data_IF_483237634594
#
_entry.id   IF_483237634594
#
_cell.length_a   1.000
_cell.length_b   1.000
_cell.length_c   1.000
_cell.angle_alpha   90.00
_cell.angle_beta   90.00
_cell.angle_gamma   90.00
#
_symmetry.space_group_name_H-M   'P 1'
#
loop_
_entity.id
_entity.type
_entity.pdbx_description
1 polymer ?
#
# COMPACT_ATOMS: atom_id res chain seq x y z
N UNK A 1 27.41 41.61 36.63
CA UNK A 1 27.33 41.29 37.86
C UNK A 1 27.39 39.73 38.31
N UNK A 2 28.27 39.33 38.29
CA UNK A 2 28.78 37.83 38.93
C UNK A 2 27.83 36.18 37.86
N UNK A 3 28.76 36.15 37.12
CA UNK A 3 30.20 34.61 37.44
C UNK A 3 29.42 34.21 38.63
N UNK A 4 29.01 32.48 38.00
CA UNK A 4 30.53 31.72 38.48
C UNK A 4 30.56 30.54 37.37
N UNK A 5 31.86 29.68 36.59
CA UNK A 5 32.41 28.88 36.64
C UNK A 5 31.79 27.73 37.90
N UNK A 6 31.91 26.32 36.62
CA UNK A 6 32.41 24.97 37.36
C UNK A 6 32.61 24.27 36.24
N UNK A 7 33.67 24.36 36.32
CA UNK A 7 35.25 23.19 35.42
C UNK A 7 35.73 22.21 36.52
N UNK A 8 36.00 20.26 35.70
CA UNK A 8 36.03 19.65 36.18
C UNK A 8 35.35 18.64 36.72
N UNK A 9 35.81 17.54 35.67
CA UNK A 9 37.21 17.02 35.47
C UNK A 9 37.09 15.77 34.90
N UNK A 10 38.06 15.45 34.00
CA UNK A 10 38.66 14.35 33.61
C UNK A 10 39.21 12.85 34.35
N UNK A 11 38.73 11.88 33.85
CA UNK A 11 39.46 10.93 33.64
C UNK A 11 39.61 9.59 32.76
N UNK A 12 40.83 9.29 32.07
CA UNK A 12 40.60 7.97 31.23
C UNK A 12 40.49 7.11 31.81
N UNK A 13 40.31 5.94 31.66
CA UNK A 13 40.73 4.58 32.17
C UNK A 13 40.64 3.57 30.80
N UNK A 14 42.24 3.71 31.01
CA UNK A 14 42.94 2.57 30.27
C UNK A 14 42.69 1.22 30.25
N UNK A 15 42.88 0.48 28.89
CA UNK A 15 43.05 -0.67 28.49
C UNK A 15 43.56 -2.45 29.06
N UNK A 16 43.00 -2.68 29.11
CA UNK A 16 43.90 -4.19 29.31
C UNK A 16 42.95 -5.18 28.18
N UNK A 17 44.26 -5.26 27.51
CA UNK A 17 44.99 -6.55 26.13
C UNK A 17 44.98 -7.71 27.43
N UNK A 18 44.59 -9.00 26.99
CA UNK A 18 44.97 -9.72 27.27
C UNK A 18 44.54 -11.16 26.02
N UNK A 19 46.33 -11.03 25.59
CA UNK A 19 46.38 -12.01 24.75
C UNK A 19 46.40 -13.40 25.57
N UNK A 20 45.93 -14.27 25.28
CA UNK A 20 45.75 -15.67 25.23
C UNK A 20 46.10 -16.38 23.85
N UNK A 21 47.68 -17.03 24.33
CA UNK A 21 48.53 -17.91 23.42
C UNK A 21 47.83 -19.29 23.66
N UNK A 22 47.63 -20.32 22.56
CA UNK A 22 47.56 -21.31 23.10
C UNK A 22 48.27 -22.04 21.98
N UNK A 23 48.92 -23.14 22.63
CA UNK A 23 49.58 -24.05 22.34
C UNK A 23 48.95 -24.67 21.32
N UNK A 24 50.56 -24.51 20.00
CA UNK A 24 50.43 -26.34 19.32
C UNK A 24 50.42 -27.35 20.18
N UNK A 25 49.62 -28.47 19.94
CA UNK A 25 49.76 -29.96 20.66
C UNK A 25 49.94 -30.56 19.03
N UNK A 26 51.27 -30.97 19.31
CA UNK A 26 51.87 -32.13 18.43
C UNK A 26 50.78 -33.50 18.10
N UNK A 27 50.24 -33.33 16.96
CA UNK A 27 49.41 -35.11 16.43
C UNK A 27 50.45 -36.08 15.88
N UNK A 28 50.52 -36.42 15.94
CA UNK A 28 51.29 -37.80 15.17
C UNK A 28 50.60 -38.39 14.17
N UNK A 29 50.83 -38.05 12.99
CA UNK A 29 50.72 -38.94 11.49
C UNK A 29 50.71 -40.35 11.72
N UNK A 30 49.43 -41.06 12.00
CA UNK A 30 49.16 -42.53 12.01
C UNK A 30 49.04 -42.85 10.46
N UNK A 31 49.61 -43.31 8.86
CA UNK A 31 49.22 -43.77 8.09
C UNK A 31 48.02 -44.88 8.17
N UNK A 32 47.16 -44.23 7.16
CA UNK A 32 46.28 -45.21 7.28
C UNK A 32 46.29 -46.24 6.26
N UNK A 33 45.84 -47.69 6.41
CA UNK A 33 45.67 -48.56 5.84
C UNK A 33 45.70 -48.98 4.62
N UNK A 34 46.30 -49.30 3.31
CA UNK A 34 45.78 -49.59 2.40
C UNK A 34 44.62 -50.48 1.50
N UNK A 35 43.93 -49.46 1.24
CA UNK A 35 42.27 -50.31 1.07
C UNK A 35 42.57 -50.88 -0.65
N UNK A 36 41.74 -51.79 -0.63
CA UNK A 36 42.10 -53.17 -1.70
C UNK A 36 40.74 -52.40 -2.28
N UNK A 37 40.99 -53.07 -3.82
CA UNK A 37 40.12 -52.31 -5.04
C UNK A 37 38.85 -52.72 -4.96
N UNK A 38 37.74 -51.53 -4.63
CA UNK A 38 36.78 -52.23 -4.53
C UNK A 38 36.12 -52.39 -6.13
N UNK A 39 35.57 -53.06 -6.55
CA UNK A 39 34.86 -53.16 -7.58
C UNK A 39 33.67 -52.73 -7.70
N UNK A 40 33.72 -51.34 -8.28
CA UNK A 40 32.44 -50.56 -8.59
C UNK A 40 31.73 -51.33 -9.39
N UNK A 41 30.50 -51.69 -9.32
CA UNK A 41 29.43 -52.03 -10.20
C UNK A 41 28.78 -50.97 -10.99
N UNK A 42 28.76 -51.40 -12.06
CA UNK A 42 27.91 -50.07 -13.16
C UNK A 42 26.55 -49.81 -12.25
N UNK A 43 26.91 -48.81 -12.04
CA UNK A 43 26.05 -47.89 -11.48
C UNK A 43 25.19 -47.44 -12.92
N UNK A 44 23.47 -48.32 -12.61
CA UNK A 44 22.57 -48.23 -13.73
C UNK A 44 21.71 -46.63 -13.73
N UNK A 45 21.72 -45.32 -14.23
CA UNK A 45 21.37 -44.29 -14.34
C UNK A 45 20.00 -44.67 -14.24
N UNK A 46 18.95 -44.99 -12.51
CA UNK A 46 17.74 -44.93 -12.33
C UNK A 46 17.25 -44.07 -13.44
N UNK A 47 16.68 -44.61 -14.99
CA UNK A 47 15.66 -43.24 -15.72
C UNK A 47 14.43 -42.84 -15.40
N UNK A 48 13.83 -43.03 -13.71
CA UNK A 48 12.99 -42.54 -13.97
C UNK A 48 12.77 -40.79 -13.87
N UNK A 49 12.39 -40.72 -15.40
CA UNK A 49 12.00 -39.49 -16.03
C UNK A 49 10.13 -39.68 -16.08
N UNK A 50 9.71 -39.78 -14.45
CA UNK A 50 8.72 -39.13 -14.23
C UNK A 50 8.64 -37.70 -14.29
N UNK A 51 7.68 -37.69 -15.29
CA UNK A 51 7.53 -35.97 -15.35
C UNK A 51 6.97 -35.51 -14.14
N UNK A 52 7.93 -34.73 -13.05
CA UNK A 52 7.73 -34.02 -11.88
C UNK A 52 6.73 -33.07 -12.46
N UNK A 53 5.41 -33.53 -12.37
CA UNK A 53 4.56 -32.58 -12.50
C UNK A 53 4.82 -31.17 -11.29
N UNK A 54 5.22 -30.56 -11.88
CA UNK A 54 5.99 -29.37 -11.06
C UNK A 54 4.81 -28.16 -10.54
N UNK A 55 4.38 -28.51 -9.49
CA UNK A 55 2.96 -27.80 -8.86
C UNK A 55 3.24 -26.35 -8.25
N UNK A 56 2.88 -25.39 -8.67
CA UNK A 56 3.25 -24.09 -8.73
C UNK A 56 1.97 -23.47 -7.90
N UNK A 57 2.57 -22.88 -7.02
CA UNK A 57 1.72 -21.94 -5.84
C UNK A 57 1.70 -20.45 -6.56
N UNK A 58 0.31 -20.66 -6.15
CA UNK A 58 -0.23 -19.23 -6.58
C UNK A 58 -1.11 -18.58 -5.51
N UNK A 59 -1.31 -17.68 -5.55
CA UNK A 59 -2.54 -16.62 -4.42
C UNK A 59 -2.92 -15.82 -5.48
N UNK A 60 -4.34 -15.65 -4.59
CA UNK A 60 -5.39 -15.19 -5.11
C UNK A 60 -5.58 -13.26 -4.20
N UNK A 61 -5.67 -12.45 -5.56
CA UNK A 61 -5.28 -11.41 -5.14
C UNK A 61 -6.61 -10.68 -5.85
N UNK A 62 -7.00 -9.62 -5.01
CA UNK A 62 -8.93 -8.61 -5.27
C UNK A 62 -7.70 -7.91 -6.04
N UNK A 63 -8.98 -7.66 -7.52
CA UNK A 63 -8.17 -6.91 -8.65
C UNK A 63 -7.45 -5.26 -8.46
N UNK A 64 -8.88 -4.62 -7.04
CA UNK A 64 -8.51 -3.49 -6.62
C UNK A 64 -8.73 -4.18 -5.16
N UNK A 65 -7.03 -2.70 -4.56
CA UNK A 65 -6.66 -2.88 -2.92
C UNK A 65 -5.95 -1.71 -2.80
N UNK A 66 -6.31 -0.80 -1.63
CA UNK A 66 -5.75 0.30 -1.58
C UNK A 66 -6.14 0.40 0.09
N UNK A 67 -4.90 1.17 0.68
CA UNK A 67 -4.99 1.65 1.71
C UNK A 67 -5.24 2.92 1.82
N UNK A 68 -6.47 3.37 2.39
CA UNK A 68 -6.79 4.80 2.89
C UNK A 68 -6.12 5.72 3.92
N UNK A 69 -5.50 6.44 3.77
CA UNK A 69 -4.58 7.31 4.63
C UNK A 69 -5.56 8.52 5.22
N UNK A 70 -4.98 8.97 5.87
CA UNK A 70 -5.72 10.52 6.14
C UNK A 70 -4.78 11.73 5.23
N UNK A 71 -5.50 12.90 4.50
CA UNK A 71 -4.94 13.58 3.94
C UNK A 71 -4.84 14.74 4.97
N UNK A 72 -5.34 14.91 6.05
CA UNK A 72 -5.20 16.13 6.92
C UNK A 72 -5.02 15.43 8.57
N UNK A 73 -4.19 16.17 9.52
CA UNK A 73 -4.29 16.12 10.82
C UNK A 73 -5.67 16.37 11.44
N UNK A 74 -6.40 15.27 12.17
CA UNK A 74 -7.50 15.22 12.47
C UNK A 74 -7.75 13.85 13.57
N UNK A 75 -8.60 14.31 14.57
CA UNK A 75 -9.72 13.07 15.65
C UNK A 75 -10.48 12.34 14.74
N UNK A 76 -9.99 10.96 14.41
CA UNK A 76 -11.80 10.01 14.16
C UNK A 76 -12.24 10.10 14.87
N UNK A 77 -13.66 10.63 14.54
CA UNK A 77 -14.66 11.02 15.33
C UNK A 77 -15.73 9.58 15.03
N UNK A 78 -15.85 9.05 13.91
CA UNK A 78 -16.79 8.20 14.05
C UNK A 78 -15.89 6.68 12.69
N UNK A 79 -16.36 5.67 12.98
CA UNK A 79 -15.99 4.47 12.08
C UNK A 79 -17.21 3.40 11.61
N UNK A 80 -18.07 4.07 11.01
CA UNK A 80 -19.38 3.37 10.35
C UNK A 80 -19.46 2.30 10.32
N UNK A 81 -18.11 1.33 9.89
CA UNK A 81 -18.17 0.34 9.18
C UNK A 81 -16.92 -0.34 9.76
N UNK A 82 -17.42 -2.25 9.79
CA UNK A 82 -16.17 -2.74 10.86
C UNK A 82 -15.72 -3.49 9.93
N UNK A 83 -14.48 -4.14 10.09
CA UNK A 83 -13.92 -5.53 9.42
C UNK A 83 -15.08 -6.46 8.22
N UNK A 84 -14.59 -6.50 7.32
CA UNK A 84 -15.60 -7.63 6.77
C UNK A 84 -16.63 -6.94 5.95
N UNK A 85 -17.32 -5.85 6.56
CA UNK A 85 -18.30 -5.22 5.97
C UNK A 85 -18.36 -4.56 4.43
N UNK A 86 -19.06 -4.63 4.08
CA UNK A 86 -19.03 -4.47 2.41
C UNK A 86 -20.00 -3.14 2.55
N UNK A 87 -19.32 -2.33 1.70
CA UNK A 87 -19.54 -0.83 1.41
C UNK A 87 -19.76 -0.35 -0.60
N UNK A 88 -20.35 0.51 -0.81
CA UNK A 88 -20.46 1.25 -2.27
C UNK A 88 -19.64 2.20 -2.00
N UNK A 89 -19.38 2.46 -3.45
CA UNK A 89 -18.44 3.43 -3.98
C UNK A 89 -19.24 5.30 -3.80
N UNK A 90 -18.17 5.74 -2.87
CA UNK A 90 -18.90 6.99 -2.82
C UNK A 90 -19.38 6.82 -1.20
N UNK A 91 -19.78 6.20 -0.60
CA UNK A 91 -19.79 5.71 0.96
C UNK A 91 -19.00 5.89 2.04
N UNK A 92 -19.23 7.01 3.09
CA UNK A 92 -18.34 7.65 3.94
C UNK A 92 -18.15 6.44 5.00
N UNK A 93 -16.46 6.34 4.86
CA UNK A 93 -15.63 5.17 5.70
C UNK A 93 -15.82 5.62 7.00
N UNK A 94 -14.87 6.88 7.18
CA UNK A 94 -14.42 7.70 8.44
C UNK A 94 -14.85 9.12 8.01
N UNK A 95 -15.32 9.27 9.27
CA UNK A 95 -15.23 10.84 9.51
C UNK A 95 -14.23 11.30 10.46
N UNK A 96 -14.08 11.97 10.26
CA UNK A 96 -12.59 13.63 10.91
C UNK A 96 -13.68 14.52 11.57
N UNK A 97 -13.11 14.78 12.95
CA UNK A 97 -13.85 16.14 13.52
C UNK A 97 -12.92 17.39 12.73
N UNK A 98 -13.72 17.92 12.06
CA UNK A 98 -13.42 18.60 11.04
C UNK A 98 -13.82 20.16 12.34
N UNK A 99 -14.40 20.28 13.34
CA UNK A 99 -15.47 21.53 13.89
C UNK A 99 -14.73 22.71 13.65
N UNK A 100 -13.08 22.98 13.58
CA UNK A 100 -11.82 23.79 13.16
C UNK A 100 -12.31 24.60 11.85
N UNK A 101 -12.41 23.30 10.63
CA UNK A 101 -12.36 23.53 9.29
C UNK A 101 -13.66 24.38 8.73
N UNK A 102 -15.01 23.48 9.30
CA UNK A 102 -15.96 24.15 9.41
C UNK A 102 -16.33 25.84 9.69
N UNK A 103 -15.70 25.58 10.90
CA UNK A 103 -15.33 27.42 11.31
C UNK A 103 -14.78 28.21 10.52
N UNK A 104 -13.67 27.79 9.74
CA UNK A 104 -12.94 28.59 8.87
C UNK A 104 -13.73 28.17 7.46
N UNK A 105 -14.27 27.84 6.77
CA UNK A 105 -15.28 27.66 5.53
C UNK A 105 -16.35 29.08 6.22
N UNK A 106 -17.03 28.80 7.24
CA UNK A 106 -17.92 29.93 7.20
C UNK A 106 -17.56 31.23 7.66
N UNK A 107 -16.18 31.31 8.27
CA UNK A 107 -15.25 32.39 8.38
C UNK A 107 -15.04 33.57 6.55
N UNK A 108 -14.54 32.13 6.08
CA UNK A 108 -14.28 32.57 4.60
C UNK A 108 -15.66 32.67 3.67
N UNK A 109 -16.40 31.93 3.88
CA UNK A 109 -18.22 32.59 3.22
C UNK A 109 -18.22 33.50 3.55
N UNK A 110 -18.04 34.16 5.24
CA UNK A 110 -18.78 35.93 5.87
C UNK A 110 -17.82 36.76 5.01
N UNK A 111 -16.41 36.58 4.25
CA UNK A 111 -15.58 37.68 3.87
C UNK A 111 -16.03 37.38 2.37
N UNK A 112 -16.17 36.63 1.50
CA UNK A 112 -17.00 36.32 0.35
C UNK A 112 -18.17 37.20 0.01
N UNK A 113 -18.86 37.02 1.25
CA UNK A 113 -19.91 38.02 1.53
C UNK A 113 -20.18 39.27 1.35
N UNK A 114 -19.13 39.98 2.23
CA UNK A 114 -18.68 41.04 2.27
C UNK A 114 -18.08 41.47 1.02
N UNK A 115 -17.00 40.76 0.25
CA UNK A 115 -16.58 41.28 -0.91
C UNK A 115 -17.40 41.85 -1.54
N UNK A 116 -18.14 40.71 -1.74
CA UNK A 116 -19.70 40.59 -3.00
C UNK A 116 -20.33 42.19 -2.98
N UNK A 117 -20.78 42.54 -1.52
CA UNK A 117 -21.66 43.65 -1.24
C UNK A 117 -20.59 44.99 -1.19
N UNK A 118 -19.68 44.88 -0.95
CA UNK A 118 -18.28 45.96 -1.04
C UNK A 118 -18.55 46.55 -2.60
N UNK A 119 -18.31 45.24 -3.52
CA UNK A 119 -18.05 45.11 -4.79
C UNK A 119 -19.53 45.60 -5.52
N UNK A 120 -20.47 45.39 -4.94
CA UNK A 120 -22.03 46.14 -5.57
C UNK A 120 -22.33 47.44 -5.26
N UNK A 121 -21.54 47.83 -3.93
CA UNK A 121 -21.60 49.23 -3.51
C UNK A 121 -20.81 49.86 -4.65
N UNK A 122 -19.83 49.96 -4.84
CA UNK A 122 -18.53 50.57 -5.81
C UNK A 122 -19.43 50.08 -7.38
N UNK A 123 -20.07 49.12 -7.90
CA UNK A 123 -20.81 49.45 -9.07
C UNK A 123 -21.97 50.23 -9.20
N UNK A 124 -22.47 50.59 -7.83
CA UNK A 124 -23.79 51.62 -7.87
C UNK A 124 -23.15 52.99 -7.44
N UNK A 125 -21.89 53.26 -7.11
CA UNK A 125 -21.07 54.56 -7.19
C UNK A 125 -20.47 54.90 -8.29
N UNK A 126 -19.95 53.94 -8.96
CA UNK A 126 -19.38 54.07 -10.65
C UNK A 126 -20.49 54.61 -11.11
N UNK A 127 -21.48 54.31 -11.32
CA UNK A 127 -23.18 54.34 -12.12
C UNK A 127 -23.44 56.08 -11.87
N UNK A 128 -23.17 56.21 -10.87
CA UNK A 128 -23.14 58.13 -10.44
C UNK A 128 -22.65 58.17 -10.98
N UNK A 129 -20.94 57.65 -11.58
CA UNK A 129 -19.83 58.63 -11.38
C UNK A 129 -19.11 59.50 -10.58
N UNK A 130 -19.03 58.61 -9.09
CA UNK A 130 -19.04 59.00 -7.92
C UNK A 130 -17.80 57.71 -7.43
N UNK A 131 -17.43 57.14 -7.87
CA UNK A 131 -16.48 55.87 -7.78
C UNK A 131 -15.01 56.13 -9.18
N UNK A 132 -14.14 55.58 -9.20
CA UNK A 132 -13.30 55.86 -10.08
C UNK A 132 -13.16 53.68 -10.64
N UNK A 133 -12.89 53.53 -11.92
CA UNK A 133 -12.27 52.31 -12.43
C UNK A 133 -11.56 51.83 -11.90
N UNK A 134 -10.17 52.26 -10.96
CA UNK A 134 -9.37 51.65 -9.76
C UNK A 134 -10.04 51.03 -8.50
N UNK A 135 -10.93 52.06 -7.85
CA UNK A 135 -11.88 51.06 -7.00
C UNK A 135 -12.96 49.51 -7.34
N UNK A 136 -13.31 49.92 -8.47
CA UNK A 136 -13.97 49.05 -9.33
C UNK A 136 -12.88 47.68 -9.40
N UNK A 137 -11.97 48.17 -10.27
CA UNK A 137 -11.51 46.90 -10.21
C UNK A 137 -10.79 46.15 -8.89
N UNK A 138 -10.04 47.47 -7.92
CA UNK A 138 -9.83 46.56 -6.85
C UNK A 138 -10.84 45.89 -6.05
N UNK A 139 -12.08 46.19 -5.64
CA UNK A 139 -13.06 45.63 -5.26
C UNK A 139 -13.08 44.37 -6.15
N UNK A 140 -13.11 44.17 -7.17
CA UNK A 140 -13.45 42.97 -8.34
C UNK A 140 -12.48 41.67 -7.54
N UNK A 141 -10.81 42.26 -7.71
CA UNK A 141 -10.23 41.53 -7.17
C UNK A 141 -10.08 41.04 -5.79
N UNK A 142 -11.15 41.50 -4.48
CA UNK A 142 -10.87 41.29 -3.46
C UNK A 142 -12.35 40.83 -3.12
N UNK A 143 -13.08 40.21 -4.01
CA UNK A 143 -14.05 38.91 -4.56
C UNK A 143 -13.37 38.28 -4.63
N UNK A 144 -12.79 37.84 -6.11
CA UNK A 144 -11.39 36.84 -6.74
C UNK A 144 -10.71 36.20 -5.53
N UNK A 145 -10.19 37.02 -4.89
CA UNK A 145 -9.14 36.59 -3.62
C UNK A 145 -10.52 35.92 -2.86
N UNK A 146 -10.81 36.48 -2.10
CA UNK A 146 -12.02 36.22 -1.16
C UNK A 146 -13.21 34.30 -1.95
N UNK A 147 -12.96 34.17 -3.11
CA UNK A 147 -13.78 33.16 -4.00
C UNK A 147 -12.36 32.08 -3.78
N UNK A 148 -11.09 32.04 -3.94
CA UNK A 148 -10.54 31.51 -4.34
C UNK A 148 -10.22 30.95 -2.67
N UNK A 149 -9.81 31.88 -1.57
CA UNK A 149 -10.26 31.70 -0.06
C UNK A 149 -11.56 30.63 0.51
N UNK A 150 -12.45 30.53 0.18
CA UNK A 150 -13.71 29.87 -0.03
C UNK A 150 -13.28 28.56 -0.46
N UNK A 151 -12.87 28.81 -1.61
CA UNK A 151 -12.86 27.05 -2.53
C UNK A 151 -11.59 26.08 -1.76
N UNK A 152 -10.26 27.15 -1.53
CA UNK A 152 -9.20 26.61 -0.44
C UNK A 152 -10.43 25.95 0.88
N UNK A 153 -10.63 26.69 1.77
CA UNK A 153 -11.34 26.24 2.50
C UNK A 153 -12.28 25.02 2.76
N UNK A 154 -12.95 25.07 1.49
CA UNK A 154 -14.01 24.15 1.23
C UNK A 154 -13.30 22.75 0.81
N UNK A 155 -12.30 22.91 0.02
CA UNK A 155 -11.28 22.03 -0.16
C UNK A 155 -10.76 21.02 0.83
N UNK A 156 -10.16 21.73 1.98
CA UNK A 156 -9.57 20.92 3.34
C UNK A 156 -11.04 20.43 3.81
N UNK A 157 -12.00 21.23 3.84
CA UNK A 157 -13.38 20.38 4.55
C UNK A 157 -13.18 18.68 4.19
N UNK A 158 -13.49 19.17 2.61
CA UNK A 158 -14.08 18.12 2.17
C UNK A 158 -12.68 16.74 2.00
N UNK A 159 -11.87 16.61 3.16
CA UNK A 159 -11.06 15.79 3.56
C UNK A 159 -10.97 14.83 4.36
N UNK A 160 -12.69 15.55 5.04
CA UNK A 160 -12.53 14.97 6.43
C UNK A 160 -14.08 13.72 6.56
N UNK A 161 -14.14 13.72 5.13
CA UNK A 161 -15.38 12.51 5.15
C UNK A 161 -14.40 11.76 4.45
N UNK A 162 -13.73 10.67 4.52
CA UNK A 162 -13.06 9.53 3.67
C UNK A 162 -13.58 8.68 3.43
N UNK A 163 -14.16 8.65 2.00
CA UNK A 163 -15.04 8.06 1.11
C UNK A 163 -14.09 6.77 0.16
N UNK A 164 -15.28 5.94 0.27
CA UNK A 164 -14.81 4.72 -0.49
C UNK A 164 -14.84 4.90 -2.05
N UNK A 165 -13.19 5.09 -2.55
CA UNK A 165 -12.89 4.85 -4.38
C UNK A 165 -14.02 3.97 -5.52
N UNK A 166 -14.32 2.67 -4.59
CA UNK A 166 -15.23 1.40 -5.39
C UNK A 166 -15.59 0.69 -4.49
N UNK A 167 -16.25 0.15 -4.97
CA UNK A 167 -17.47 -1.29 -4.24
C UNK A 167 -16.51 -2.03 -3.88
N UNK A 168 -16.60 -2.54 -2.52
CA UNK A 168 -15.49 -3.53 -1.84
C UNK A 168 -16.39 -4.26 -0.47
N UNK A 169 -14.78 -4.54 0.60
CA UNK A 169 -14.99 -4.73 1.61
C UNK A 169 -14.08 -3.67 2.25
N UNK A 170 -14.28 -3.85 3.35
CA UNK A 170 -13.33 -3.42 4.35
C UNK A 170 -12.39 -4.78 5.20
N UNK A 171 -11.27 -4.56 4.40
CA UNK A 171 -10.09 -5.87 4.72
C UNK A 171 -9.39 -5.50 6.51
N UNK A 172 -9.01 -4.36 6.49
CA UNK A 172 -8.08 -4.29 7.73
C UNK A 172 -8.54 -2.78 8.39
N UNK A 173 -9.16 -2.46 9.48
CA UNK A 173 -9.00 -1.10 10.22
C UNK A 173 -7.91 -1.36 10.91
N UNK A 174 -7.21 0.04 10.97
CA UNK A 174 -6.22 0.11 11.62
C UNK A 174 -5.92 1.10 12.40
N UNK A 175 -7.27 2.20 12.51
CA UNK A 175 -7.07 3.01 13.50
C UNK A 175 -8.24 2.66 14.29
N UNK A 176 -8.30 3.34 15.56
CA UNK A 176 -9.81 3.76 16.46
C UNK A 176 -10.60 4.97 16.54
N UNK A 177 -11.67 4.62 16.89
CA UNK A 177 -12.23 6.03 17.20
C UNK A 177 -11.86 6.38 17.89
N UNK A 178 -11.70 8.50 18.43
CA UNK A 178 -11.10 9.35 19.19
C UNK A 178 -9.84 9.01 19.13
N UNK A 179 -8.69 8.32 17.75
CA UNK A 179 -7.96 8.82 18.20
C UNK A 179 -7.12 9.85 16.99
N UNK A 180 -5.94 10.54 17.38
CA UNK A 180 -5.50 11.32 16.66
C UNK A 180 -4.99 11.05 15.49
N UNK A 181 -4.90 11.35 14.18
CA UNK A 181 -4.14 10.96 13.11
C UNK A 181 -3.67 12.22 12.12
N UNK A 182 -2.67 11.73 12.13
CA UNK A 182 -1.50 13.17 10.95
C UNK A 182 -1.40 12.35 9.86
N UNK A 183 -1.33 13.41 8.87
CA UNK A 183 -1.50 13.10 7.74
C UNK A 183 -0.54 12.31 6.53
N UNK A 184 -0.96 11.06 6.05
CA UNK A 184 -0.30 10.12 5.80
C UNK A 184 -0.51 8.71 6.48
N UNK A 185 -0.97 8.98 7.79
CA UNK A 185 -1.83 7.55 8.59
C UNK A 185 -2.40 6.62 7.86
N UNK A 186 -1.99 5.74 7.70
CA UNK A 186 -2.65 4.54 7.11
C UNK A 186 -4.24 4.34 8.04
N UNK A 187 -5.63 4.55 7.20
CA UNK A 187 -6.52 4.08 8.03
C UNK A 187 -7.57 2.87 8.01
N UNK A 188 -7.68 2.42 6.56
CA UNK A 188 -8.34 1.19 6.51
C UNK A 188 -7.63 0.73 5.34
N UNK A 189 -7.62 -0.34 5.28
CA UNK A 189 -7.68 -1.48 3.85
C UNK A 189 -8.57 -1.79 3.43
N UNK A 190 -8.71 -1.49 2.22
CA UNK A 190 -10.17 -1.38 1.52
C UNK A 190 -9.81 -2.64 -0.01
N UNK A 191 -10.69 -3.70 0.17
CA UNK A 191 -10.69 -4.46 -1.20
C UNK A 191 -11.69 -4.66 -2.52
N UNK A 192 -11.35 -4.80 -3.27
CA UNK A 192 -12.76 -4.97 -4.28
C UNK A 192 -12.72 -7.33 -4.11
N UNK A 193 -14.28 -7.20 -3.97
CA UNK A 193 -14.27 -8.90 -3.52
C UNK A 193 -15.01 -9.19 -4.59
N UNK A 194 -15.36 -8.53 -5.92
CA UNK A 194 -16.14 -8.58 -6.61
C UNK A 194 -15.29 -9.77 -7.89
N UNK A 195 -14.07 -9.30 -7.84
CA UNK A 195 -13.03 -10.26 -8.62
C UNK A 195 -12.11 -10.74 -8.15
N UNK A 196 -11.38 -11.81 -8.12
CA UNK A 196 -9.79 -11.90 -7.78
C UNK A 196 -9.36 -12.43 -9.35
N UNK A 197 -7.71 -11.89 -9.31
CA UNK A 197 -6.79 -12.63 -10.25
C UNK A 197 -5.71 -13.68 -9.19
N UNK A 198 -5.52 -14.41 -10.14
CA UNK A 198 -4.51 -15.43 -9.70
C UNK A 198 -3.10 -14.74 -9.76
N UNK A 199 -2.09 -14.74 -9.21
CA UNK A 199 -1.13 -14.53 -9.18
C UNK A 199 0.13 -15.62 -9.05
N UNK A 200 1.02 -15.49 -10.11
CA UNK A 200 2.32 -16.77 -9.86
C UNK A 200 3.26 -17.05 -10.06
N UNK A 201 4.30 -17.49 -9.60
CA UNK A 201 5.65 -17.18 -10.00
C UNK A 201 6.24 -18.65 -11.47
N UNK A 202 6.15 -18.93 -12.52
CA UNK A 202 6.25 -19.56 -13.53
C UNK A 202 8.09 -19.76 -13.44
N UNK A 203 8.98 -20.59 -13.52
CA UNK A 203 10.17 -20.61 -13.98
C UNK A 203 10.21 -19.99 -15.73
N UNK A 204 11.15 -19.28 -16.03
CA UNK A 204 11.62 -18.37 -16.86
C UNK A 204 11.61 -19.26 -18.32
N UNK A 205 12.42 -21.02 -18.22
CA UNK A 205 12.57 -21.92 -19.32
C UNK A 205 10.53 -22.09 -19.80
N UNK A 206 9.52 -21.46 -18.86
CA UNK A 206 8.16 -22.53 -19.76
C UNK A 206 7.92 -20.70 -20.52
N UNK A 207 8.60 -19.93 -20.49
CA UNK A 207 7.94 -18.46 -21.40
C UNK A 207 7.55 -18.58 -22.74
N UNK A 208 8.41 -20.32 -23.38
CA UNK A 208 8.05 -20.55 -25.00
C UNK A 208 6.38 -21.13 -24.80
N UNK A 209 5.94 -21.74 -23.63
CA UNK A 209 4.95 -22.63 -23.68
C UNK A 209 3.53 -21.20 -22.76
N UNK A 210 4.08 -20.44 -22.18
CA UNK A 210 2.77 -19.20 -21.67
C UNK A 210 2.45 -18.29 -22.37
N UNK A 211 1.41 -18.14 -23.05
CA UNK A 211 0.54 -17.26 -23.50
C UNK A 211 -0.42 -16.55 -22.87
N UNK A 212 -0.66 -15.46 -23.16
CA UNK A 212 -2.04 -13.95 -22.78
C UNK A 212 -3.05 -15.35 -23.60
N UNK A 213 -3.98 -15.45 -22.78
CA UNK A 213 -5.83 -16.29 -22.97
C UNK A 213 -5.15 -17.58 -22.81
N UNK A 214 -4.29 -18.50 -22.50
CA UNK A 214 -4.09 -19.61 -22.29
C UNK A 214 -4.79 -20.02 -20.99
N UNK A 215 -5.36 -21.14 -20.70
CA UNK A 215 -6.01 -21.57 -19.55
C UNK A 215 -5.96 -22.74 -18.96
N UNK A 216 -5.56 -22.61 -17.47
CA UNK A 216 -4.45 -23.43 -16.56
C UNK A 216 -6.18 -23.31 -15.40
N UNK A 217 -5.47 -25.11 -14.86
CA UNK A 217 -6.28 -25.30 -14.12
C UNK A 217 -5.55 -24.92 -12.70
N UNK A 218 -6.31 -24.23 -11.59
CA UNK A 218 -5.82 -24.20 -10.24
C UNK A 218 -6.78 -24.89 -9.39
N UNK A 219 -5.53 -25.83 -8.02
CA UNK A 219 -7.07 -26.03 -7.20
C UNK A 219 -6.45 -25.07 -6.14
N UNK A 220 -7.91 -24.57 -5.59
CA UNK A 220 -7.84 -23.68 -4.39
C UNK A 220 -7.85 -24.47 -2.89
N UNK A 221 -6.81 -24.53 -2.50
CA UNK A 221 -6.54 -25.00 -1.12
C UNK A 221 -7.84 -25.18 -0.50
N UNK A 222 -8.16 -23.64 0.44
CA UNK A 222 -9.15 -23.16 1.44
C UNK A 222 -10.10 -23.42 0.69
N UNK A 223 -10.68 -23.19 -0.27
CA UNK A 223 -11.87 -23.78 -0.78
C UNK A 223 -12.25 -25.20 -1.54
N UNK A 224 -11.11 -26.02 -1.03
CA UNK A 224 -11.18 -27.34 -1.67
C UNK A 224 -12.07 -27.90 -3.15
N UNK A 225 -11.77 -26.90 -3.86
CA UNK A 225 -12.22 -26.79 -5.28
C UNK A 225 -11.04 -26.39 -6.34
N UNK A 226 -11.27 -26.95 -7.22
CA UNK A 226 -10.88 -26.85 -8.77
C UNK A 226 -11.34 -25.77 -9.44
N UNK A 227 -10.75 -24.56 -9.65
CA UNK A 227 -10.91 -23.75 -10.97
C UNK A 227 -10.06 -23.40 -12.55
N UNK A 228 -10.91 -23.23 -13.19
CA UNK A 228 -9.81 -22.59 -14.62
C UNK A 228 -9.87 -20.87 -14.30
N UNK A 229 -8.55 -21.02 -14.96
CA UNK A 229 -7.79 -19.65 -14.71
C UNK A 229 -7.19 -19.10 -16.38
N UNK A 230 -7.74 -18.37 -16.42
CA UNK A 230 -7.14 -17.71 -18.28
C UNK A 230 -6.04 -16.59 -17.67
N UNK A 231 -4.92 -16.68 -18.23
CA UNK A 231 -3.60 -16.01 -18.24
C UNK A 231 -4.14 -14.71 -18.85
N UNK A 232 -4.07 -13.67 -17.78
CA UNK A 232 -4.28 -12.47 -18.76
C UNK A 232 -2.56 -11.12 -18.76
N UNK A 233 -1.99 -11.62 -18.13
CA UNK A 233 -0.68 -11.34 -18.00
C UNK A 233 0.36 -12.14 -17.97
N UNK A 234 1.59 -12.09 -18.71
CA UNK A 234 2.95 -12.35 -18.55
C UNK A 234 3.84 -11.37 -18.20
N UNK A 235 4.20 -11.07 -17.02
CA UNK A 235 5.20 -10.11 -16.78
C UNK A 235 6.49 -9.92 -17.97
N UNK A 236 6.79 -8.69 -18.40
CA UNK A 236 7.58 -8.15 -19.37
C UNK A 236 9.32 -8.60 -18.60
N UNK A 237 9.32 -8.62 -17.21
CA UNK A 237 10.62 -8.76 -16.50
C UNK A 237 10.65 -10.35 -15.65
N UNK A 238 11.52 -10.93 -16.16
CA UNK A 238 12.51 -12.06 -14.87
C UNK A 238 12.81 -11.79 -14.20
N UNK A 239 13.05 -12.40 -12.76
CA UNK A 239 13.59 -11.95 -11.86
C UNK A 239 15.11 -12.95 -12.18
N UNK A 240 16.25 -12.11 -11.72
CA UNK A 240 17.36 -12.48 -12.44
C UNK A 240 17.82 -14.09 -11.20
N UNK A 241 17.67 -13.22 -9.50
CA UNK A 241 17.93 -14.24 -8.76
C UNK A 241 16.78 -15.96 -8.96
N UNK A 242 15.73 -15.99 -9.07
CA UNK A 242 14.70 -16.38 -8.93
C UNK A 242 14.23 -17.40 -10.22
N UNK A 243 15.21 -16.78 -10.68
CA UNK A 243 14.78 -17.11 -11.91
C UNK A 243 12.96 -17.62 -13.18
N UNK A 244 12.20 -16.52 -12.13
CA UNK A 244 11.41 -17.10 -12.40
C UNK A 244 10.22 -15.34 -12.77
N UNK A 245 9.42 -15.70 -13.85
CA UNK A 245 8.17 -14.78 -13.96
C UNK A 245 7.12 -14.94 -13.72
N UNK A 246 6.57 -13.59 -13.21
CA UNK A 246 5.46 -13.33 -12.23
C UNK A 246 4.56 -13.61 -13.72
N UNK A 247 3.45 -14.36 -13.45
CA UNK A 247 1.75 -13.96 -14.10
C UNK A 247 0.87 -13.63 -13.32
N UNK A 248 -0.04 -13.52 -13.98
CA UNK A 248 -1.24 -12.88 -13.73
C UNK A 248 -2.61 -13.72 -14.82
N UNK A 249 -3.49 -14.33 -13.64
CA UNK A 249 -4.72 -15.03 -14.53
C UNK A 249 -5.77 -14.08 -13.67
N UNK A 250 -6.68 -14.70 -14.79
CA UNK A 250 -7.96 -14.11 -13.92
C UNK A 250 -9.04 -15.63 -14.10
N UNK A 251 -9.63 -15.92 -12.35
CA UNK A 251 -10.65 -17.23 -12.65
C UNK A 251 -11.57 -16.93 -13.47
N UNK A 252 -12.06 -18.14 -14.29
CA UNK A 252 -13.57 -18.22 -14.32
C UNK A 252 -14.27 -19.06 -13.62
N UNK A 253 -15.39 -18.31 -13.52
CA UNK A 253 -17.18 -19.16 -12.71
C UNK A 253 -17.36 -17.85 -11.64
N UNK A 254 -17.74 -18.67 -10.14
CA UNK A 254 -18.00 -17.76 -8.93
C UNK A 254 -16.74 -17.68 -8.08
N UNK A 255 -16.80 -16.59 -7.82
CA UNK A 255 -16.11 -16.43 -6.79
C UNK A 255 -17.01 -15.99 -5.47
N UNK A 256 -17.78 -16.16 -4.98
CA UNK A 256 -18.42 -15.79 -4.07
C UNK A 256 -17.72 -16.43 -2.43
N UNK A 257 -17.15 -17.56 -2.84
CA UNK A 257 -16.47 -18.30 -1.68
C UNK A 257 -15.27 -17.95 -1.55
N UNK A 258 -14.58 -17.13 -2.26
CA UNK A 258 -12.95 -16.87 -2.62
C UNK A 258 -12.91 -15.84 -1.51
N UNK A 259 -12.01 -15.56 -1.18
CA UNK A 259 -10.97 -14.45 -0.25
C UNK A 259 -9.64 -14.42 -0.83
N UNK A 260 -9.44 -12.89 -0.79
CA UNK A 260 -7.69 -12.72 -1.51
C UNK A 260 -6.91 -13.16 -0.28
N UNK A 261 -5.99 -13.64 -0.75
CA UNK A 261 -4.94 -14.46 0.07
C UNK A 261 -4.80 -15.83 0.44
N UNK A 262 -5.93 -16.29 -0.52
CA UNK A 262 -6.21 -17.84 -0.66
C UNK A 262 -5.08 -18.62 -1.58
N UNK A 263 -4.62 -19.75 -1.38
CA UNK A 263 -3.55 -20.14 -1.96
C UNK A 263 -3.64 -21.19 -3.04
N UNK A 264 -3.22 -21.11 -4.07
CA UNK A 264 -3.82 -22.14 -4.62
C UNK A 264 -2.60 -23.10 -5.41
N UNK A 265 -2.98 -24.12 -6.17
CA UNK A 265 -1.50 -25.13 -6.65
C UNK A 265 -2.29 -25.07 -8.07
N UNK A 266 -1.32 -24.83 -9.80
CA UNK A 266 -1.42 -24.69 -10.62
C UNK A 266 -1.06 -26.14 -10.95
N UNK A 267 -1.64 -26.64 -12.10
CA UNK A 267 -0.76 -28.13 -12.94
C UNK A 267 -1.05 -27.27 -14.39
N UNK A 268 -0.05 -26.87 -15.12
CA UNK A 268 0.46 -26.42 -16.16
C UNK A 268 0.33 -27.68 -17.53
N UNK A 269 -0.28 -28.08 -18.87
CA UNK A 269 -0.47 -28.74 -19.09
C UNK A 269 0.47 -29.28 -19.99
#
# INVERSE_FOLDING_TARGET
MQRSNWLLGFAPLLAFWTQSVWAQANQKSTAPPSAAPVLMAPITPASNAGIEKQEIHAQLRAVRYTTLSAEIGAVVKTLPLQEGQRFKSGTVLIVLDCSLLEAQRAKSSAELSGAKRSLEGYRRLAELNAAGLMELDLANNAVEKAEAELLMSQTQLSKCDIRAPFNGVVAEQRIREQQYVQPGTPLLDVLDDSAFELEFLAPSTWLPRLREGMSVRVHIEEARRAALARILRVSPRVDPVSQSIKITATLEGSVSDLKAGMSGRLQIP
#
